data_IF_350561119809
#
_entry.id   IF_350561119809
#
_cell.length_a   1.000
_cell.length_b   1.000
_cell.length_c   1.000
_cell.angle_alpha   90.00
_cell.angle_beta   90.00
_cell.angle_gamma   90.00
#
_symmetry.space_group_name_H-M   'P 1'
#
loop_
_entity.id
_entity.type
_entity.pdbx_description
1 polymer ?
#
# COMPACT_ATOMS: atom_id res chain seq x y z
N UNK A 1 3.80 8.82 -20.13
CA UNK A 1 2.65 8.45 -19.25
C UNK A 1 2.39 8.80 -17.91
N UNK A 2 0.91 9.19 -17.50
CA UNK A 2 0.51 10.12 -16.36
C UNK A 2 -0.09 9.10 -15.42
N UNK A 3 0.30 8.28 -14.21
CA UNK A 3 -0.03 8.00 -12.77
C UNK A 3 -0.34 8.40 -12.21
N UNK A 4 -2.31 8.18 -11.57
CA UNK A 4 -2.63 9.02 -10.15
C UNK A 4 -2.17 8.09 -8.93
N UNK A 5 -1.96 8.66 -7.77
CA UNK A 5 -1.51 7.26 -6.31
C UNK A 5 -2.43 7.92 -5.50
N UNK A 6 -3.28 6.98 -4.67
CA UNK A 6 -3.85 7.26 -3.43
C UNK A 6 -3.25 6.22 -2.86
N UNK A 7 -3.91 6.38 -1.44
CA UNK A 7 -3.88 4.88 -0.45
C UNK A 7 -4.65 5.35 1.14
N UNK A 8 -4.29 4.05 1.36
CA UNK A 8 -5.70 4.23 3.46
C UNK A 8 -7.07 4.73 2.77
N UNK A 9 -7.66 4.59 1.50
CA UNK A 9 -9.11 4.86 1.69
C UNK A 9 -10.39 4.69 2.37
N UNK A 10 -10.01 3.43 2.98
CA UNK A 10 -10.79 2.79 4.36
C UNK A 10 -12.44 2.87 4.04
N UNK A 11 -12.49 2.29 3.06
CA UNK A 11 -14.04 2.34 2.42
C UNK A 11 -14.84 1.46 3.04
N UNK A 12 -14.34 0.44 4.51
CA UNK A 12 -14.89 -0.63 5.20
C UNK A 12 -15.70 0.89 5.93
N UNK A 13 -15.36 1.87 6.30
CA UNK A 13 -15.74 2.44 7.20
C UNK A 13 -17.00 3.16 6.16
N UNK A 14 -18.01 3.54 7.10
CA UNK A 14 -19.43 4.68 6.29
C UNK A 14 -19.16 5.82 6.24
N UNK A 15 -18.13 6.60 6.79
CA UNK A 15 -17.95 8.22 6.48
C UNK A 15 -17.21 8.23 5.29
N UNK A 16 -15.97 7.07 5.57
CA UNK A 16 -15.31 7.76 4.29
C UNK A 16 -16.08 7.57 2.93
N UNK A 17 -16.65 6.18 2.82
CA UNK A 17 -17.76 6.38 1.85
C UNK A 17 -18.67 7.07 1.27
N UNK A 18 -19.04 7.49 2.49
CA UNK A 18 -19.95 8.62 1.79
C UNK A 18 -18.95 10.35 1.84
N UNK A 19 -17.78 10.45 2.35
CA UNK A 19 -17.18 11.17 1.93
C UNK A 19 -16.66 11.24 0.22
N UNK A 20 -15.93 10.16 0.11
CA UNK A 20 -15.84 9.90 -1.55
C UNK A 20 -16.73 9.99 -2.50
N UNK A 21 -18.38 10.08 -2.10
CA UNK A 21 -19.73 10.41 -3.16
C UNK A 21 -19.69 11.65 -3.16
N UNK A 22 -19.72 12.88 -2.15
CA UNK A 22 -19.45 14.49 -2.03
C UNK A 22 -18.10 14.72 -2.46
N UNK A 23 -16.50 13.93 -2.74
CA UNK A 23 -15.72 14.42 -3.09
C UNK A 23 -14.68 13.60 -3.63
N UNK A 24 -15.14 13.27 -4.79
CA UNK A 24 -14.51 12.13 -5.60
C UNK A 24 -13.11 12.63 -5.88
N UNK A 25 -12.17 11.77 -6.26
CA UNK A 25 -10.83 11.73 -7.04
C UNK A 25 -11.17 12.49 -8.18
N UNK A 26 -10.56 13.51 -8.58
CA UNK A 26 -9.94 13.83 -10.21
C UNK A 26 -9.39 13.65 -10.40
N UNK A 27 -10.10 12.84 -11.83
CA UNK A 27 -9.19 11.95 -12.87
C UNK A 27 -8.17 13.12 -13.49
N UNK A 28 -6.51 13.07 -13.45
CA UNK A 28 -5.82 13.29 -14.02
C UNK A 28 -4.60 12.59 -14.55
N UNK A 29 -4.64 11.05 -14.26
CA UNK A 29 -3.86 10.17 -14.67
C UNK A 29 -4.29 8.87 -15.79
N UNK A 30 -3.60 8.25 -16.50
CA UNK A 30 -3.95 7.05 -17.53
C UNK A 30 -4.70 6.18 -16.30
N UNK A 31 -3.85 5.89 -15.29
CA UNK A 31 -3.59 4.43 -14.45
C UNK A 31 -4.05 5.37 -13.46
N UNK A 32 -4.24 4.54 -12.60
CA UNK A 32 -4.86 4.43 -11.18
C UNK A 32 -4.16 3.25 -10.46
N UNK A 33 -3.06 3.96 -8.92
CA UNK A 33 -2.63 3.13 -8.25
C UNK A 33 -2.93 3.11 -7.25
N UNK A 34 -3.83 2.31 -6.21
CA UNK A 34 -4.04 2.70 -4.62
C UNK A 34 -3.33 1.42 -3.75
N UNK A 35 -2.16 2.51 -2.96
CA UNK A 35 -1.48 1.41 -2.61
C UNK A 35 -1.73 0.92 -1.07
N UNK A 36 -2.73 0.49 -0.88
CA UNK A 36 -3.35 -0.15 0.06
C UNK A 36 -4.44 -0.29 0.87
N UNK A 37 -5.34 -0.77 1.84
CA UNK A 37 -6.10 -0.17 2.90
C UNK A 37 -7.43 0.21 2.00
N UNK A 38 -8.02 -0.39 1.18
CA UNK A 38 -8.62 0.08 0.22
C UNK A 38 -10.53 -0.86 0.70
N UNK A 39 -10.16 -2.01 0.85
CA UNK A 39 -11.29 -2.82 1.37
C UNK A 39 -11.20 -4.25 2.20
N UNK A 40 -11.94 -4.66 2.46
CA UNK A 40 -11.75 -5.84 3.06
C UNK A 40 -11.75 -7.15 1.82
N UNK A 41 -10.82 -7.96 1.68
CA UNK A 41 -10.58 -8.46 0.78
C UNK A 41 -11.79 -9.84 0.39
N UNK A 42 -12.32 -10.49 1.42
CA UNK A 42 -13.26 -10.55 1.54
C UNK A 42 -15.02 -10.33 0.92
N UNK A 43 -14.52 -8.81 0.61
CA UNK A 43 -15.84 -8.31 0.34
C UNK A 43 -16.21 -7.59 -1.28
N UNK A 44 -17.14 -8.04 -1.67
CA UNK A 44 -16.91 -7.67 -3.12
C UNK A 44 -16.89 -6.05 -3.08
N UNK A 45 -15.19 -5.40 -4.03
CA UNK A 45 -15.35 -4.50 -4.05
C UNK A 45 -15.68 -3.89 -5.85
N UNK A 46 -16.59 -4.92 -6.61
CA UNK A 46 -17.11 -4.05 -7.60
C UNK A 46 -18.20 -2.94 -7.43
N UNK A 47 -18.75 -3.70 -5.82
CA UNK A 47 -19.88 -2.93 -5.64
C UNK A 47 -19.58 -1.35 -4.85
N UNK A 48 -18.68 -1.13 -4.64
CA UNK A 48 -18.15 -0.06 -4.17
C UNK A 48 -18.05 1.39 -5.56
N UNK A 49 -18.78 2.44 -4.73
CA UNK A 49 -18.65 3.69 -6.19
C UNK A 49 -17.77 3.91 -6.15
N UNK A 50 -16.82 3.91 -5.49
CA UNK A 50 -15.30 4.81 -5.76
C UNK A 50 -14.39 3.84 -6.81
N UNK A 51 -14.75 2.32 -6.59
CA UNK A 51 -14.28 1.24 -7.90
C UNK A 51 -15.16 1.36 -8.96
N UNK A 52 -16.14 1.50 -8.90
CA UNK A 52 -16.68 1.57 -10.27
C UNK A 52 -16.87 3.40 -10.90
N UNK A 53 -16.25 4.56 -9.96
CA UNK A 53 -16.27 5.24 -10.55
C UNK A 53 -14.49 5.60 -11.33
N UNK A 54 -13.57 4.77 -10.43
CA UNK A 54 -12.44 4.93 -11.17
C UNK A 54 -12.40 3.36 -12.01
N UNK A 55 -13.19 2.81 -12.29
CA UNK A 55 -13.42 2.05 -13.42
C UNK A 55 -13.53 2.77 -14.77
N UNK A 56 -14.73 3.86 -14.60
CA UNK A 56 -14.78 4.75 -15.51
C UNK A 56 -13.90 5.89 -15.94
N UNK A 57 -13.37 6.34 -14.77
CA UNK A 57 -12.09 7.57 -15.10
C UNK A 57 -11.57 6.98 -15.83
N UNK A 58 -10.41 5.88 -15.39
CA UNK A 58 -8.52 5.64 -15.82
C UNK A 58 -9.10 4.20 -16.30
N UNK A 59 -7.91 4.11 -18.18
CA UNK A 59 -7.99 3.17 -18.77
C UNK A 59 -7.28 1.67 -17.62
N UNK A 60 -6.81 1.84 -16.46
CA UNK A 60 -6.35 0.66 -15.85
C UNK A 60 -6.47 1.22 -14.36
N UNK A 61 -6.77 0.60 -13.31
CA UNK A 61 -6.63 0.58 -12.17
C UNK A 61 -5.84 -0.72 -11.25
N UNK A 62 -4.65 -0.22 -10.68
CA UNK A 62 -4.29 -1.29 -9.76
C UNK A 62 -4.57 -1.38 -8.27
N UNK A 63 -4.62 -2.29 -7.67
CA UNK A 63 -4.56 -2.05 -6.00
C UNK A 63 -3.61 -3.11 -5.71
N UNK A 64 -2.83 -2.99 -4.72
CA UNK A 64 -2.34 -4.08 -3.35
C UNK A 64 -3.33 -3.94 -2.68
N UNK A 65 -3.25 -4.87 -1.10
CA UNK A 65 -3.68 -5.25 -0.06
C UNK A 65 -2.88 -4.62 0.90
N UNK A 66 -3.49 -3.79 2.04
CA UNK A 66 -2.49 -3.44 3.03
C UNK A 66 -2.80 -4.38 3.96
N UNK A 67 -2.86 -3.89 5.33
CA UNK A 67 -3.51 -5.06 6.27
C UNK A 67 -4.80 -4.88 6.65
N UNK A 68 -5.54 -3.98 6.06
CA UNK A 68 -7.08 -3.69 6.49
C UNK A 68 -7.81 -4.69 5.18
N UNK A 69 -6.89 -5.18 4.68
CA UNK A 69 -7.68 -5.97 3.52
C UNK A 69 -8.11 -7.53 4.09
N UNK A 70 -6.80 -8.14 4.92
CA UNK A 70 -7.31 -8.94 5.81
C UNK A 70 -7.88 -9.07 7.09
N UNK A 71 -8.38 -8.09 6.88
CA UNK A 71 -9.42 -7.94 8.48
C UNK A 71 -10.88 -8.94 7.92
N UNK A 72 -11.74 -9.12 8.59
CA UNK A 72 -12.83 -9.71 8.47
C UNK A 72 -12.88 -10.77 8.11
N UNK A 73 -11.52 -11.82 8.04
CA UNK A 73 -11.68 -12.87 8.20
C UNK A 73 -11.05 -13.95 7.11
N UNK A 74 -10.36 -12.79 5.73
CA UNK A 74 -9.54 -12.80 4.89
C UNK A 74 -8.01 -14.00 5.46
N UNK A 75 -7.76 -14.46 5.05
CA UNK A 75 -6.69 -15.30 5.97
C UNK A 75 -5.20 -15.29 5.10
N UNK A 76 -4.61 -14.58 6.08
CA UNK A 76 -3.08 -13.96 5.49
C UNK A 76 -2.42 -14.22 5.13
N UNK A 77 -2.44 -16.13 5.42
CA UNK A 77 -1.49 -17.05 4.83
C UNK A 77 -1.78 -16.76 3.36
N UNK A 78 -2.33 -16.45 2.70
CA UNK A 78 -2.77 -16.19 1.36
C UNK A 78 -1.83 -15.14 0.53
N UNK A 79 -1.40 -14.40 1.51
CA UNK A 79 -0.72 -12.82 0.91
C UNK A 79 0.97 -13.88 1.27
N UNK A 80 1.38 -15.06 1.13
CA UNK A 80 2.55 -15.86 1.15
C UNK A 80 2.77 -16.19 -0.72
N UNK A 81 1.84 -15.96 -1.25
CA UNK A 81 1.76 -16.70 -2.37
C UNK A 81 0.97 -15.17 -3.46
N UNK A 82 1.83 -15.07 -4.83
CA UNK A 82 1.31 -13.96 -5.68
C UNK A 82 -0.52 -14.18 -5.96
N UNK A 83 -1.11 -12.60 -5.80
CA UNK A 83 -2.18 -12.89 -5.61
C UNK A 83 -2.64 -11.83 -7.12
N UNK A 84 -2.84 -12.38 -7.85
CA UNK A 84 -3.94 -11.53 -9.07
C UNK A 84 -5.60 -11.82 -8.98
N UNK A 85 -6.35 -10.46 -8.53
CA UNK A 85 -7.83 -10.60 -8.57
C UNK A 85 -8.02 -9.37 -9.32
N UNK A 86 -8.92 -10.14 -10.57
CA UNK A 86 -9.86 -8.83 -11.12
C UNK A 86 -11.03 -8.79 -10.67
N UNK A 87 -11.38 -7.46 -10.61
CA UNK A 87 -12.03 -6.89 -9.88
C UNK A 87 -13.24 -6.39 -10.52
N UNK A 88 -12.91 -5.72 -11.98
CA UNK A 88 -13.72 -5.06 -13.25
C UNK A 88 -12.66 -5.19 -14.39
N UNK A 89 -13.11 -5.55 -15.32
CA UNK A 89 -12.53 -5.14 -16.60
C UNK A 89 -11.13 -4.82 -17.01
N UNK A 90 -11.14 -3.21 -15.93
CA UNK A 90 -9.89 -2.72 -15.82
C UNK A 90 -9.18 -2.38 -14.56
N UNK A 91 -9.74 -3.28 -13.63
CA UNK A 91 -9.54 -3.18 -12.04
C UNK A 91 -9.14 -4.08 -11.62
N UNK A 92 -7.91 -4.68 -11.43
CA UNK A 92 -7.02 -5.77 -10.74
C UNK A 92 -6.25 -5.32 -9.37
N UNK A 93 -6.84 -6.20 -8.38
CA UNK A 93 -6.18 -6.38 -6.90
C UNK A 93 -5.05 -7.29 -7.23
N UNK A 94 -3.48 -6.62 -6.64
CA UNK A 94 -2.26 -7.58 -6.99
C UNK A 94 -1.37 -7.99 -5.60
N UNK A 95 -0.66 -8.48 -5.73
CA UNK A 95 0.26 -8.70 -4.41
C UNK A 95 1.41 -9.99 -4.60
N UNK A 96 2.39 -9.62 -4.58
CA UNK A 96 3.50 -10.42 -5.30
C UNK A 96 3.75 -10.84 -6.54
N UNK A 97 3.36 -9.44 -7.36
CA UNK A 97 3.12 -9.82 -8.90
C UNK A 97 3.94 -8.53 -9.23
N UNK A 98 4.47 -8.77 -10.14
CA UNK A 98 5.21 -7.58 -11.20
C UNK A 98 4.39 -7.55 -12.58
N UNK A 99 4.38 -6.35 -13.20
CA UNK A 99 3.73 -6.05 -14.61
C UNK A 99 4.79 -5.18 -15.62
N UNK A 100 4.82 -5.74 -17.04
CA UNK A 100 5.45 -4.33 -17.27
C UNK A 100 4.70 -3.70 -18.12
N UNK A 101 4.81 -2.06 -17.79
CA UNK A 101 3.83 -1.41 -18.49
C UNK A 101 4.64 -0.46 -19.38
N UNK A 102 4.74 -0.11 -20.87
CA UNK A 102 5.39 0.23 -21.40
C UNK A 102 7.46 0.54 -20.83
N UNK A 103 7.80 1.12 -20.60
CA UNK A 103 9.45 0.62 -20.29
C UNK A 103 9.52 0.82 -18.90
N UNK A 104 8.87 0.39 -17.88
CA UNK A 104 8.79 0.42 -16.55
C UNK A 104 8.01 -1.04 -15.87
N UNK A 105 8.78 -1.59 -15.03
CA UNK A 105 8.27 -2.78 -14.40
C UNK A 105 7.90 -2.63 -13.21
N UNK A 106 6.44 -2.31 -13.10
CA UNK A 106 5.64 -2.29 -11.59
C UNK A 106 5.73 -3.86 -11.13
N UNK A 107 6.43 -3.29 -9.40
CA UNK A 107 6.08 -4.25 -8.45
C UNK A 107 5.18 -4.01 -7.77
N UNK A 108 4.26 -5.09 -7.52
CA UNK A 108 3.58 -4.44 -6.81
C UNK A 108 3.31 -5.54 -5.36
N UNK A 109 3.56 -5.23 -3.85
CA UNK A 109 3.37 -5.98 -2.45
C UNK A 109 3.27 -5.14 -1.61
N UNK A 110 2.19 -5.84 -0.56
CA UNK A 110 1.85 -5.50 0.71
C UNK A 110 3.11 -4.89 1.21
N UNK A 111 4.08 -5.95 1.14
CA UNK A 111 5.48 -5.45 1.30
C UNK A 111 5.61 -6.03 3.02
N UNK A 112 4.69 -5.87 3.76
CA UNK A 112 4.54 -5.94 5.12
C UNK A 112 5.95 -5.40 6.02
N UNK A 113 6.10 -4.83 7.40
CA UNK A 113 7.14 -4.24 8.11
C UNK A 113 8.23 -5.58 8.84
N UNK A 114 9.07 -5.74 9.79
CA UNK A 114 9.62 -6.64 10.25
C UNK A 114 9.59 -6.05 11.80
N UNK A 115 9.35 -6.74 12.66
CA UNK A 115 9.09 -6.68 14.09
C UNK A 115 10.17 -7.74 14.69
N UNK A 116 11.05 -6.44 15.50
CA UNK A 116 11.90 -7.46 16.56
C UNK A 116 12.15 -7.10 17.76
N UNK A 117 12.64 -5.67 18.15
CA UNK A 117 12.68 -4.80 19.06
C UNK A 117 11.20 -4.49 20.15
N UNK A 118 10.61 -3.83 19.15
CA UNK A 118 9.32 -3.12 20.04
C UNK A 118 8.05 -4.29 20.01
N UNK A 119 8.43 -5.54 20.30
CA UNK A 119 7.26 -6.64 20.73
C UNK A 119 5.97 -6.63 21.11
N UNK A 120 7.02 -6.07 22.60
CA UNK A 120 5.58 -6.37 23.46
C UNK A 120 4.93 -5.27 22.82
N UNK A 121 5.60 -3.80 22.78
CA UNK A 121 4.07 -2.47 22.39
C UNK A 121 3.71 -2.84 21.02
N UNK A 122 3.99 -3.39 20.30
CA UNK A 122 3.51 -3.18 18.74
C UNK A 122 2.57 -5.09 18.86
N UNK A 123 2.51 -5.61 19.30
CA UNK A 123 1.57 -7.01 20.23
C UNK A 123 0.39 -6.73 20.67
N UNK A 124 0.58 -5.33 21.41
CA UNK A 124 -0.93 -4.92 22.37
C UNK A 124 -1.11 -4.03 21.77
N UNK A 125 -0.32 -3.02 21.08
CA UNK A 125 -0.63 -1.58 20.24
C UNK A 125 -1.73 -1.92 18.61
N UNK A 126 -0.88 -2.71 18.05
CA UNK A 126 -1.63 -2.91 16.99
C UNK A 126 -2.89 -4.17 16.98
N UNK A 127 -3.99 -3.35 15.88
CA UNK A 127 -5.27 -4.18 16.39
C UNK A 127 -4.90 -5.62 15.18
N UNK A 128 -4.05 -5.56 14.11
CA UNK A 128 -3.75 -6.56 13.24
C UNK A 128 -3.45 -7.87 13.92
N UNK A 129 -2.76 -8.44 15.14
CA UNK A 129 -2.87 -9.09 16.22
C UNK A 129 -4.35 -10.12 16.38
N UNK A 130 -5.22 -8.79 16.52
CA UNK A 130 -6.58 -9.40 16.85
C UNK A 130 -7.78 -9.45 15.93
N UNK A 131 -7.49 -8.69 14.40
CA UNK A 131 -8.49 -8.87 13.77
C UNK A 131 -7.73 -9.67 12.51
N UNK A 132 -6.63 -9.88 12.08
CA UNK A 132 -6.20 -11.06 11.60
C UNK A 132 -6.07 -12.60 11.42
N UNK A 133 -6.31 -13.27 10.55
CA UNK A 133 -6.40 -14.55 11.16
C UNK A 133 -5.22 -15.58 9.95
N UNK A 134 -4.81 -16.11 10.39
CA UNK A 134 -3.74 -17.39 9.86
C UNK A 134 -3.67 -18.62 9.45
N UNK A 135 -4.29 -19.24 8.51
CA UNK A 135 -4.22 -20.73 8.35
C UNK A 135 -5.31 -21.14 9.76
N UNK A 136 -6.46 -20.49 9.24
CA UNK A 136 -7.65 -20.23 10.39
C UNK A 136 -7.38 -20.11 11.30
N UNK A 137 -6.34 -19.75 12.26
CA UNK A 137 -6.37 -19.64 13.60
C UNK A 137 -5.49 -17.81 13.80
N UNK A 138 -5.06 -17.38 15.06
CA UNK A 138 -5.25 -16.36 15.06
C UNK A 138 -3.51 -16.07 14.86
N UNK A 139 -3.52 -14.57 14.32
CA UNK A 139 -1.99 -13.95 13.77
C UNK A 139 -1.35 -13.36 14.84
N UNK A 140 -0.05 -14.16 14.65
CA UNK A 140 1.26 -14.04 15.48
C UNK A 140 2.27 -13.00 14.71
N UNK A 141 2.95 -12.77 15.60
CA UNK A 141 4.24 -11.71 15.13
C UNK A 141 4.93 -12.76 14.00
N UNK A 142 5.79 -13.55 14.03
CA UNK A 142 6.56 -14.44 13.34
C UNK A 142 5.41 -14.76 12.10
N UNK A 143 3.91 -14.65 11.91
CA UNK A 143 3.53 -14.72 10.43
C UNK A 143 3.78 -13.25 10.19
N UNK A 144 3.42 -12.65 10.81
CA UNK A 144 3.80 -11.17 10.53
C UNK A 144 5.18 -11.03 9.63
N UNK A 145 6.23 -11.40 10.45
CA UNK A 145 7.50 -11.52 10.06
C UNK A 145 7.74 -12.32 8.71
N UNK A 146 6.77 -13.10 8.87
CA UNK A 146 6.45 -14.08 7.78
C UNK A 146 6.51 -13.57 6.29
N UNK A 147 5.72 -12.87 6.35
CA UNK A 147 4.80 -12.53 5.27
C UNK A 147 5.81 -11.34 5.05
N UNK A 148 6.30 -10.51 5.56
CA UNK A 148 7.51 -9.62 5.43
C UNK A 148 8.41 -9.61 4.38
N UNK A 149 9.45 -11.45 5.18
CA UNK A 149 10.36 -12.04 4.23
C UNK A 149 9.75 -12.22 3.37
N UNK A 150 8.41 -12.74 2.88
CA UNK A 150 7.97 -13.17 1.85
C UNK A 150 7.97 -12.48 0.23
N UNK A 151 7.37 -11.07 0.85
CA UNK A 151 7.23 -9.96 0.12
C UNK A 151 8.34 -8.87 -0.41
N UNK A 152 9.69 -9.03 0.48
CA UNK A 152 10.76 -8.50 0.09
C UNK A 152 11.84 -9.17 -0.37
N UNK A 153 11.65 -10.62 -0.36
CA UNK A 153 12.24 -11.80 -1.06
C UNK A 153 12.07 -11.59 -2.74
N UNK A 154 10.50 -11.13 -2.81
CA UNK A 154 9.79 -10.94 -4.47
C UNK A 154 10.63 -9.43 -4.67
N UNK A 155 10.24 -8.51 -3.59
CA UNK A 155 10.60 -7.64 -4.42
C UNK A 155 11.93 -7.02 -4.52
N UNK A 156 12.80 -8.04 -4.45
CA UNK A 156 14.37 -7.52 -4.40
C UNK A 156 14.71 -8.00 -5.36
N UNK A 157 14.00 -9.97 -6.21
CA UNK A 157 14.29 -10.90 -7.02
C UNK A 157 13.83 -9.36 -8.33
N UNK A 158 12.62 -8.92 -7.77
CA UNK A 158 11.94 -8.20 -9.41
C UNK A 158 12.94 -6.76 -9.60
N UNK A 159 13.36 -6.30 -8.19
CA UNK A 159 14.24 -5.06 -8.39
C UNK A 159 15.58 -5.58 -9.24
N UNK A 160 16.21 -6.94 -9.01
CA UNK A 160 17.44 -6.71 -9.70
C UNK A 160 16.84 -7.20 -11.48
N UNK A 161 15.87 -7.24 -11.45
CA UNK A 161 15.94 -7.41 -13.61
C UNK A 161 15.87 -6.28 -13.76
N UNK A 162 16.20 -6.14 -15.43
CA UNK A 162 16.62 -4.85 -15.81
C UNK A 162 16.00 -4.62 -16.41
N UNK A 163 15.99 -2.85 -17.01
CA UNK A 163 14.95 -1.94 -16.60
C UNK A 163 14.41 -1.02 -15.98
N UNK A 164 13.57 -0.14 -15.55
CA UNK A 164 13.12 0.84 -14.84
C UNK A 164 12.18 0.24 -14.14
N UNK A 165 11.83 0.94 -12.74
CA UNK A 165 11.16 0.14 -11.93
C UNK A 165 10.78 0.93 -10.70
N UNK A 166 8.98 0.56 -10.82
CA UNK A 166 8.04 1.24 -9.66
C UNK A 166 8.10 0.35 -8.77
N UNK A 167 7.95 0.59 -7.86
CA UNK A 167 7.76 -0.12 -6.61
C UNK A 167 6.33 0.47 -5.74
N UNK A 168 5.46 -0.91 -5.72
CA UNK A 168 4.06 0.20 -4.60
C UNK A 168 4.48 -1.03 -3.72
N UNK A 169 4.22 -0.50 -2.73
CA UNK A 169 3.95 -1.30 -0.94
C UNK A 169 2.77 -0.32 -0.17
N UNK A 170 2.33 -1.15 0.71
CA UNK A 170 1.75 -0.36 1.86
C UNK A 170 2.19 0.18 2.39
N UNK A 171 3.58 -0.79 3.35
CA UNK A 171 4.29 -0.68 4.27
C UNK A 171 5.20 0.53 4.27
N UNK A 172 5.71 1.44 4.66
CA UNK A 172 6.43 2.23 4.56
C UNK A 172 8.08 1.61 4.32
N UNK A 173 8.79 1.84 3.42
CA UNK A 173 9.90 0.95 2.87
C UNK A 173 11.57 2.08 3.49
N UNK A 174 11.48 3.52 4.41
CA UNK A 174 12.31 3.44 5.23
C UNK A 174 12.03 4.54 6.56
N UNK A 175 12.69 4.35 7.11
CA UNK A 175 12.15 5.11 8.44
C UNK A 175 12.18 6.79 8.22
N UNK A 176 12.73 7.34 6.71
CA UNK A 176 12.32 8.71 6.47
C UNK A 176 11.23 8.71 5.91
N UNK A 177 10.08 7.65 5.48
CA UNK A 177 9.11 8.07 5.20
C UNK A 177 7.83 8.00 6.55
N UNK A 178 8.66 8.12 7.72
CA UNK A 178 7.80 8.63 8.97
C UNK A 178 7.72 10.41 8.69
N UNK A 179 6.62 10.40 9.38
CA UNK A 179 6.66 11.95 9.75
C UNK A 179 7.13 12.13 10.95
N UNK A 180 7.83 13.44 11.23
CA UNK A 180 9.02 13.72 12.21
C UNK A 180 8.26 13.19 13.87
N UNK A 181 6.83 13.62 13.74
CA UNK A 181 6.11 13.10 14.74
C UNK A 181 6.18 11.59 15.63
N UNK A 182 6.29 10.92 14.40
CA UNK A 182 6.45 9.41 14.61
C UNK A 182 7.71 8.85 14.74
N UNK A 183 8.63 9.53 14.55
CA UNK A 183 9.87 9.05 14.43
C UNK A 183 10.45 8.97 16.46
N UNK A 184 10.81 8.08 16.33
CA UNK A 184 10.92 7.08 17.76
C UNK A 184 9.77 6.47 18.55
N UNK A 185 8.30 6.64 17.88
CA UNK A 185 7.22 5.71 18.14
C UNK A 185 7.58 4.18 18.71
N UNK A 186 6.89 3.47 20.06
CA UNK A 186 6.70 2.37 20.18
C UNK A 186 6.48 1.54 19.21
N UNK A 187 5.44 2.06 18.42
CA UNK A 187 4.81 0.97 17.25
C UNK A 187 5.51 1.10 15.84
N UNK A 188 6.93 1.59 15.79
CA UNK A 188 7.16 2.12 14.63
C UNK A 188 7.57 0.61 13.39
N UNK A 189 7.89 -0.45 14.39
CA UNK A 189 8.29 -1.41 13.58
C UNK A 189 7.05 -2.03 13.21
N UNK A 190 6.09 -1.68 13.44
CA UNK A 190 4.70 -2.02 12.63
C UNK A 190 4.27 -1.63 11.49
N UNK A 191 5.12 -0.22 11.32
CA UNK A 191 4.63 0.59 10.05
C UNK A 191 5.77 0.43 9.07
N UNK A 192 7.15 0.30 9.57
CA UNK A 192 8.13 0.51 8.61
C UNK A 192 9.33 -0.48 8.74
N UNK A 193 9.73 -1.12 7.66
CA UNK A 193 10.64 -2.13 7.45
C UNK A 193 12.08 -1.35 6.92
N UNK A 194 13.16 -0.37 7.63
CA UNK A 194 13.87 0.21 7.30
C UNK A 194 14.87 -1.09 6.10
N UNK A 195 14.40 0.09 4.77
CA UNK A 195 15.00 -0.74 3.40
C UNK A 195 16.02 0.46 2.52
N UNK A 196 15.97 1.38 3.59
CA UNK A 196 17.15 3.01 3.09
C UNK A 196 18.21 2.27 2.12
N UNK A 197 18.84 1.57 3.24
CA UNK A 197 20.20 0.55 2.24
C UNK A 197 20.03 0.13 0.87
N UNK A 198 19.06 -0.88 0.87
CA UNK A 198 18.50 -1.08 -0.51
C UNK A 198 18.06 -0.64 -1.39
N UNK A 199 17.61 0.29 -1.43
CA UNK A 199 16.46 1.56 -2.14
C UNK A 199 17.75 2.12 -2.97
N UNK A 200 19.04 2.74 -1.96
CA UNK A 200 20.00 3.56 -2.17
C UNK A 200 21.04 2.59 -3.37
N UNK A 201 21.21 1.81 -3.37
CA UNK A 201 21.86 0.43 -3.97
C UNK A 201 21.40 -0.17 -4.91
N UNK A 202 20.11 0.66 -5.35
CA UNK A 202 19.46 -0.35 -6.61
C UNK A 202 18.90 0.26 -7.26
N UNK A 203 18.78 0.37 -8.66
CA UNK A 203 18.08 1.25 -9.67
C UNK A 203 16.49 0.92 -9.77
N UNK A 204 15.99 2.19 -8.82
CA UNK A 204 14.33 2.13 -8.75
C UNK A 204 13.86 3.73 -9.27
N UNK A 205 13.91 3.72 -9.72
CA UNK A 205 12.72 5.53 -10.36
C UNK A 205 12.03 5.71 -9.27
N UNK A 206 10.41 4.52 -9.02
CA UNK A 206 9.72 5.48 -8.04
C UNK A 206 9.61 4.09 -7.12
N UNK A 207 9.15 4.64 -5.71
CA UNK A 207 8.60 4.20 -4.51
C UNK A 207 7.21 4.82 -4.39
N UNK A 208 6.10 4.11 -4.52
CA UNK A 208 5.32 4.54 -4.07
C UNK A 208 4.35 4.01 -2.16
N UNK A 209 4.05 4.21 -1.60
CA UNK A 209 3.42 3.58 -0.48
C UNK A 209 2.37 4.48 0.57
N UNK A 210 2.02 3.73 1.73
CA UNK A 210 1.01 4.14 2.61
C UNK A 210 0.81 3.85 3.50
N UNK A 211 0.14 3.44 4.69
CA UNK A 211 -0.07 3.10 6.05
C UNK A 211 -0.22 3.59 7.30
N UNK A 212 0.54 4.81 6.42
CA UNK A 212 0.77 5.84 8.17
C UNK A 212 0.02 6.54 8.28
N UNK A 213 -1.08 6.99 7.08
CA UNK A 213 -2.27 8.12 7.35
C UNK A 213 -1.46 9.65 7.62
N UNK A 214 -0.21 9.49 7.18
CA UNK A 214 0.52 11.27 6.72
C UNK A 214 1.21 11.59 5.20
N UNK A 215 0.58 12.31 5.15
CA UNK A 215 1.31 12.86 3.62
C UNK A 215 2.83 13.70 4.03
N UNK A 216 3.56 14.04 3.59
CA UNK A 216 4.47 14.04 3.39
C UNK A 216 4.77 14.69 1.82
N UNK A 217 5.79 16.07 1.14
CA UNK A 217 6.15 16.11 -0.13
C UNK A 217 7.71 15.06 0.09
N UNK A 218 6.97 14.60 -1.74
CA UNK A 218 7.73 13.83 -2.34
C UNK A 218 9.11 14.26 -1.98
N UNK A 219 9.96 13.37 -1.63
CA UNK A 219 11.45 13.27 -1.28
C UNK A 219 12.40 11.98 -2.15
N UNK A 220 13.87 11.88 -2.33
CA UNK A 220 14.15 11.39 -2.95
C UNK A 220 15.34 10.48 -1.87
N UNK A 221 15.63 9.05 -2.15
CA UNK A 221 16.49 8.22 -1.89
C UNK A 221 17.63 8.13 -2.58
N UNK A 222 18.50 8.35 -2.87
CA UNK A 222 19.60 8.49 -3.48
C UNK A 222 19.46 8.06 -5.37
N UNK A 223 18.20 8.99 -5.81
CA UNK A 223 18.00 9.23 -7.03
C UNK A 223 16.48 8.02 -7.05
N UNK A 224 16.15 7.51 -5.90
CA UNK A 224 14.69 7.41 -6.46
C UNK A 224 13.40 8.45 -5.79
N UNK A 225 12.52 8.35 -6.01
CA UNK A 225 11.21 9.34 -5.89
C UNK A 225 10.61 8.79 -5.04
N UNK A 226 10.91 8.81 -3.82
CA UNK A 226 9.45 8.36 -2.68
C UNK A 226 8.31 9.47 -2.53
N UNK A 227 6.94 8.75 -2.85
CA UNK A 227 5.97 8.97 -2.82
C UNK A 227 4.67 8.29 -2.36
N UNK A 228 3.50 9.08 -1.41
CA UNK A 228 2.49 9.27 -0.86
C UNK A 228 1.70 9.95 -1.12
N UNK A 229 0.14 9.66 -0.89
CA UNK A 229 -0.88 10.14 -1.35
C UNK A 229 -1.84 9.42 -0.48
N UNK A 230 -2.03 9.73 1.17
CA UNK A 230 -3.07 8.68 2.24
C UNK A 230 -4.17 9.42 2.52
N UNK A 231 -5.01 8.83 2.33
CA UNK A 231 -6.18 9.74 3.01
C UNK A 231 -6.86 9.36 4.53
N UNK A 232 -6.54 8.23 4.72
CA UNK A 232 -6.73 7.54 6.94
C UNK A 232 -8.28 7.97 6.48
N UNK A 233 -8.42 8.22 8.01
CA UNK A 233 -9.81 8.28 8.69
C UNK A 233 -10.58 9.83 9.12
N UNK A 234 -11.31 9.94 8.09
CA UNK A 234 -12.07 11.13 8.41
C UNK A 234 -12.74 11.26 9.98
N UNK A 235 -12.64 10.74 10.82
CA UNK A 235 -13.16 10.74 12.26
C UNK A 235 -11.85 11.60 12.30
N UNK A 236 -10.20 10.86 12.72
CA UNK A 236 -9.51 11.21 13.74
C UNK A 236 -8.86 12.47 12.21
N UNK A 237 -9.55 13.30 11.39
CA UNK A 237 -9.12 14.25 10.89
C UNK A 237 -7.66 14.08 9.46
N UNK A 238 -7.53 12.70 9.15
CA UNK A 238 -6.67 12.68 8.69
C UNK A 238 -6.11 13.09 7.21
N UNK A 239 -7.74 13.27 6.90
CA UNK A 239 -8.36 13.44 5.62
C UNK A 239 -7.41 14.84 5.08
N UNK A 240 -6.98 15.55 5.69
CA UNK A 240 -6.69 17.38 4.95
C UNK A 240 -5.87 17.31 4.14
N UNK A 241 -4.75 16.32 4.29
CA UNK A 241 -3.48 16.31 3.39
C UNK A 241 -3.47 15.88 1.95
N UNK A 242 -4.77 14.93 1.99
CA UNK A 242 -4.80 13.97 0.67
C UNK A 242 -4.78 15.31 -0.35
N UNK A 243 -4.55 14.48 -1.21
CA UNK A 243 -4.63 15.66 -2.85
C UNK A 243 -5.09 14.49 -3.92
N UNK A 244 -6.64 15.26 -3.92
CA UNK A 244 -7.14 14.45 -5.38
C UNK A 244 -6.57 14.34 -6.80
N UNK A 245 -5.70 14.82 -7.04
CA UNK A 245 -5.06 15.28 -8.31
C UNK A 245 -3.72 14.72 -8.48
N UNK A 246 -3.21 14.13 -7.19
CA UNK A 246 -1.98 13.70 -7.18
C UNK A 246 -1.66 12.78 -7.98
N UNK A 247 -0.34 12.98 -9.19
CA UNK A 247 0.01 12.14 -10.39
C UNK A 247 1.40 12.29 -10.33
N UNK A 248 1.79 11.84 -10.73
CA UNK A 248 3.63 11.09 -11.02
C UNK A 248 3.36 11.53 -12.82
N UNK A 249 4.50 11.88 -13.01
CA UNK A 249 4.49 11.90 -14.86
C UNK A 249 5.50 10.72 -15.00
N UNK A 250 5.81 9.76 -15.78
CA UNK A 250 6.47 8.64 -15.88
C UNK A 250 7.70 9.24 -17.38
N UNK A 251 9.02 9.80 -17.38
CA UNK A 251 9.54 9.66 -18.46
C UNK A 251 10.49 8.54 -18.78
#
# INVERSE_FOLDING_TARGET
MTIQVCSDLHLELKENREWFKKHPIIPKGDILIIAGDTYFLNRNYAKLDFIKQASQDFKEVFLIPGNHEFYGGYDAAYALYPIVKNIAPNVTLLNNTSLQIEDYTFIFSTMWSHISKQMYEVINGMIDFRNIIYKGGQFYMHHFNKLHKKSFEFISDEVQKKGKKVVVTHHLPSTRCHLPEFKGNLLSEAFCADKTDFISNNNIQYWIYGHSHGNQRDFEISGTKMVTNQFGYIHSEEHHDFNYEKTLVLT
#
